data_IF_382235030780
#
_entry.id   IF_382235030780
#
_cell.length_a   1.000
_cell.length_b   1.000
_cell.length_c   1.000
_cell.angle_alpha   90.00
_cell.angle_beta   90.00
_cell.angle_gamma   90.00
#
_symmetry.space_group_name_H-M   'P 1'
#
loop_
_entity.id
_entity.type
_entity.pdbx_description
1 polymer ?
#
# COMPACT_ATOMS: atom_id res chain seq x y z
N UNK A 1 20.72 27.29 -12.13
CA UNK A 1 20.86 26.17 -12.27
C UNK A 1 19.36 25.42 -12.64
N UNK A 2 18.98 24.86 -13.17
CA UNK A 2 17.52 24.24 -13.21
C UNK A 2 17.57 23.37 -11.83
N UNK A 3 16.74 22.91 -10.95
CA UNK A 3 16.88 22.09 -9.77
C UNK A 3 16.48 20.82 -10.20
N UNK A 4 17.56 20.19 -10.46
CA UNK A 4 17.54 18.30 -10.62
C UNK A 4 16.61 17.97 -9.55
N UNK A 5 15.80 17.35 -10.06
CA UNK A 5 14.19 16.87 -9.17
C UNK A 5 14.84 15.77 -8.57
N UNK A 6 15.53 15.55 -7.58
CA UNK A 6 16.59 14.52 -6.86
C UNK A 6 15.46 13.77 -5.83
N UNK A 7 14.00 14.24 -6.10
CA UNK A 7 13.00 13.03 -5.58
C UNK A 7 13.23 11.82 -6.65
N UNK A 8 13.14 11.92 -8.16
CA UNK A 8 12.93 10.69 -8.97
C UNK A 8 14.50 9.77 -8.85
N UNK A 9 15.65 10.08 -7.95
CA UNK A 9 16.84 9.40 -7.64
C UNK A 9 16.91 8.82 -5.96
N UNK A 10 15.64 8.71 -6.05
CA UNK A 10 15.99 8.03 -4.56
C UNK A 10 15.06 6.51 -4.84
N UNK A 11 15.94 5.51 -3.81
CA UNK A 11 15.33 4.31 -3.84
C UNK A 11 14.43 3.97 -3.39
N UNK A 12 13.61 2.82 -3.78
CA UNK A 12 11.79 2.43 -3.65
C UNK A 12 11.17 2.65 -2.45
N UNK A 13 10.71 3.46 -1.76
CA UNK A 13 10.48 3.61 -0.45
C UNK A 13 9.61 2.65 -0.35
N UNK A 14 10.06 1.34 0.72
CA UNK A 14 10.28 -0.05 1.10
C UNK A 14 10.38 -0.14 2.52
N UNK A 15 10.02 -0.23 3.46
CA UNK A 15 8.83 0.38 3.61
C UNK A 15 8.21 1.36 3.59
N UNK A 16 7.12 2.14 2.90
CA UNK A 16 6.85 3.57 3.11
C UNK A 16 6.65 4.39 4.70
N UNK A 17 7.81 4.66 5.06
CA UNK A 17 7.05 5.45 6.32
C UNK A 17 6.51 6.18 6.51
N UNK A 18 6.09 7.14 5.39
CA UNK A 18 4.94 8.55 5.56
C UNK A 18 3.66 7.75 5.93
N UNK A 19 3.27 6.33 5.66
CA UNK A 19 1.84 5.93 5.85
C UNK A 19 1.39 5.32 6.96
N UNK A 20 3.12 5.24 8.22
CA UNK A 20 2.66 4.64 9.30
C UNK A 20 2.58 6.38 10.54
N UNK A 21 3.32 7.57 9.50
CA UNK A 21 3.27 8.60 10.42
C UNK A 21 2.08 9.29 10.27
N UNK A 22 1.38 9.39 9.15
CA UNK A 22 -0.14 9.65 9.06
C UNK A 22 -1.30 9.16 9.72
N UNK A 23 -1.17 7.69 9.58
CA UNK A 23 -1.77 6.89 10.24
C UNK A 23 -2.01 7.12 11.81
N UNK A 24 -0.30 7.48 12.88
CA UNK A 24 -0.21 8.03 13.64
C UNK A 24 -0.64 8.95 14.08
N UNK A 25 -0.54 10.59 13.05
CA UNK A 25 -0.73 11.70 12.84
C UNK A 25 -2.80 11.76 13.39
N UNK A 26 -3.12 10.92 12.71
CA UNK A 26 -4.79 10.59 12.46
C UNK A 26 -5.59 10.18 13.74
N UNK A 27 -4.58 9.60 14.83
CA UNK A 27 -5.12 8.57 16.12
C UNK A 27 -4.86 9.99 16.94
N UNK A 28 -4.02 10.96 16.65
CA UNK A 28 -4.10 12.66 17.88
C UNK A 28 -5.42 12.96 17.53
N UNK A 29 -6.03 13.91 18.70
CA UNK A 29 -7.16 14.29 18.94
C UNK A 29 -7.07 15.71 18.00
N UNK A 30 -5.99 16.47 17.83
CA UNK A 30 -5.14 17.67 16.60
C UNK A 30 -5.82 17.13 15.20
N UNK A 31 -5.65 15.99 15.08
CA UNK A 31 -5.38 15.97 13.61
C UNK A 31 -6.57 14.71 12.91
N UNK A 32 -6.91 14.13 13.91
CA UNK A 32 -8.13 13.64 13.79
C UNK A 32 -8.95 13.70 12.67
N UNK A 33 -9.23 14.83 12.35
CA UNK A 33 -10.69 15.26 11.45
C UNK A 33 -9.88 15.98 10.08
N UNK A 34 -8.43 15.50 10.50
CA UNK A 34 -7.74 16.06 9.29
C UNK A 34 -8.21 15.11 7.58
N UNK A 35 -9.53 15.74 7.00
CA UNK A 35 -9.60 15.06 6.01
C UNK A 35 -9.24 15.45 4.43
N UNK A 36 -7.59 16.02 4.54
CA UNK A 36 -6.80 15.88 3.46
C UNK A 36 -5.75 15.07 3.64
N UNK A 37 -5.16 14.22 5.16
CA UNK A 37 -4.81 13.57 5.52
C UNK A 37 -4.68 12.31 5.57
N UNK A 38 -6.32 11.82 5.46
CA UNK A 38 -7.41 10.69 5.96
C UNK A 38 -7.19 10.79 4.20
N UNK A 39 -7.22 11.51 3.27
CA UNK A 39 -7.52 11.08 2.04
C UNK A 39 -6.43 10.47 1.07
N UNK A 40 -5.07 11.75 1.53
CA UNK A 40 -3.89 10.93 1.17
C UNK A 40 -3.37 9.20 1.55
N UNK A 41 -3.72 9.30 3.00
CA UNK A 41 -3.80 7.58 3.74
C UNK A 41 -4.52 6.69 2.92
N UNK A 42 -5.73 6.77 2.37
CA UNK A 42 -6.71 6.20 1.76
C UNK A 42 -6.40 6.40 0.31
N UNK A 43 -5.64 6.97 -0.27
CA UNK A 43 -5.24 6.73 -1.48
C UNK A 43 -4.26 5.54 -2.01
N UNK A 44 -3.31 6.34 -1.24
CA UNK A 44 -2.47 4.67 -0.96
C UNK A 44 -2.45 3.92 -0.52
N UNK A 45 -3.49 3.44 0.32
CA UNK A 45 -3.82 2.56 0.97
C UNK A 45 -4.37 1.36 -0.65
N UNK A 46 -5.30 2.88 -1.70
CA UNK A 46 -5.92 1.81 -2.82
C UNK A 46 -4.65 1.66 -3.44
N UNK A 47 -3.52 2.49 -4.43
CA UNK A 47 -2.74 2.72 -5.08
C UNK A 47 -2.15 1.33 -4.40
N UNK A 48 -1.51 0.78 -3.56
CA UNK A 48 -0.37 -0.67 -3.34
C UNK A 48 -1.28 -1.79 -3.32
N UNK A 49 -2.76 -1.56 -3.16
CA UNK A 49 -3.77 -2.87 -2.67
C UNK A 49 -3.56 -3.30 -1.84
N UNK A 50 -3.49 -2.08 -0.17
CA UNK A 50 -3.07 -2.75 0.95
C UNK A 50 -4.57 -3.29 1.95
N UNK A 51 -5.37 -4.52 1.27
CA UNK A 51 -6.76 -4.51 1.73
C UNK A 51 -6.64 -4.85 3.46
N UNK A 52 -5.71 -5.75 3.66
CA UNK A 52 -5.15 -6.29 5.09
C UNK A 52 -4.90 -5.02 6.22
N UNK A 53 -4.21 -4.33 5.67
CA UNK A 53 -3.89 -2.87 6.43
C UNK A 53 -5.32 -1.78 6.45
N UNK A 54 -6.07 -1.76 5.32
CA UNK A 54 -7.07 -0.69 5.20
C UNK A 54 -8.03 -1.47 6.34
N UNK A 55 -8.49 -2.79 6.99
CA UNK A 55 -9.13 -3.12 7.64
C UNK A 55 -8.98 -2.65 8.84
N UNK A 56 -7.34 -2.83 9.35
CA UNK A 56 -6.77 -2.70 10.34
C UNK A 56 -6.82 -1.08 11.04
N UNK A 57 -6.85 0.10 9.90
CA UNK A 57 -6.45 1.31 9.65
C UNK A 57 -8.06 1.74 10.11
N UNK A 58 -8.98 1.46 9.44
CA UNK A 58 -10.60 1.42 9.88
C UNK A 58 -10.82 1.16 11.21
N UNK A 59 -10.33 -0.45 11.51
CA UNK A 59 -10.79 -0.30 13.05
C UNK A 59 -10.03 0.85 14.42
N UNK A 60 -8.88 0.55 14.40
CA UNK A 60 -7.90 1.47 14.98
C UNK A 60 -8.48 3.24 15.12
N UNK A 61 -8.83 3.56 13.68
CA UNK A 61 -9.66 5.41 13.54
C UNK A 61 -11.01 5.11 13.75
N UNK A 62 -11.80 3.88 14.03
CA UNK A 62 -13.17 3.87 14.09
C UNK A 62 -13.45 4.37 12.91
N UNK A 63 -13.22 4.30 11.54
CA UNK A 63 -13.79 4.61 10.39
C UNK A 63 -14.71 3.47 10.18
N UNK A 64 -15.77 3.63 9.06
CA UNK A 64 -16.46 2.82 8.28
C UNK A 64 -15.71 1.77 7.45
N UNK A 65 -15.79 0.83 7.20
CA UNK A 65 -15.37 -0.17 6.47
C UNK A 65 -16.09 0.06 5.33
N UNK A 66 -15.61 -0.03 4.48
CA UNK A 66 -16.18 0.19 2.48
C UNK A 66 -16.48 -1.77 2.21
N UNK A 67 -16.51 -2.36 1.84
CA UNK A 67 -16.57 -3.73 1.85
C UNK A 67 -16.81 -3.56 0.48
N UNK A 68 -17.29 -2.90 -0.49
CA UNK A 68 -17.16 -3.30 -2.00
C UNK A 68 -15.11 -2.84 -1.91
N UNK A 69 -15.28 -1.72 -1.62
CA UNK A 69 -13.34 -0.89 -1.63
C UNK A 69 -12.82 -2.23 -1.24
N UNK A 70 -12.74 -2.70 -0.03
CA UNK A 70 -12.27 -4.21 0.57
C UNK A 70 -12.57 -5.01 -0.17
N UNK A 71 -13.39 -5.67 -1.03
CA UNK A 71 -13.66 -7.25 -1.74
C UNK A 71 -12.48 -6.73 -2.79
N UNK A 72 -12.94 -5.75 -3.69
CA UNK A 72 -12.09 -5.39 -4.56
C UNK A 72 -10.19 -5.68 -4.26
N UNK A 73 -10.32 -5.04 -3.25
CA UNK A 73 -9.07 -4.91 -3.26
C UNK A 73 -8.46 -6.65 -2.93
N UNK A 74 -9.27 -7.22 -1.65
CA UNK A 74 -8.39 -8.87 -1.96
C UNK A 74 -8.43 -9.96 -3.28
N UNK A 75 -9.59 -9.19 -3.92
CA UNK A 75 -9.52 -10.13 -5.29
C UNK A 75 -8.27 -9.81 -6.27
N UNK A 76 -7.94 -8.42 -5.95
CA UNK A 76 -6.47 -8.16 -6.91
C UNK A 76 -5.56 -8.57 -6.36
N UNK A 77 -5.56 -8.72 -5.29
CA UNK A 77 -4.26 -9.03 -4.20
C UNK A 77 -4.13 -10.84 -4.45
N UNK A 78 -5.07 -11.30 -4.43
CA UNK A 78 -5.50 -13.07 -4.94
C UNK A 78 -4.74 -12.83 -6.06
N UNK A 79 -5.46 -12.89 -6.93
CA UNK A 79 -4.90 -12.74 -8.47
C UNK A 79 -3.17 -12.19 -8.37
N UNK A 80 -3.16 -11.09 -7.55
CA UNK A 80 -1.37 -11.15 -7.57
C UNK A 80 -0.52 -11.64 -7.55
N UNK A 81 -1.03 -12.31 -5.72
CA UNK A 81 -0.27 -13.72 -5.47
C UNK A 81 0.12 -14.59 -6.24
N UNK A 82 -1.26 -15.15 -7.24
CA UNK A 82 -1.18 -16.41 -8.05
C UNK A 82 -0.17 -16.45 -9.29
N UNK A 83 0.03 -14.81 -9.76
CA UNK A 83 0.39 -14.18 -11.05
C UNK A 83 2.41 -14.39 -10.04
N UNK A 84 2.61 -14.16 -9.11
CA UNK A 84 3.87 -14.01 -8.72
C UNK A 84 4.58 -15.47 -8.23
N UNK A 85 3.34 -16.24 -7.74
CA UNK A 85 3.82 -17.67 -7.56
C UNK A 85 3.72 -18.72 -8.90
N UNK A 86 2.97 -18.16 -9.85
CA UNK A 86 3.47 -18.68 -11.38
C UNK A 86 4.60 -17.93 -12.00
N UNK A 87 5.05 -16.51 -11.48
CA UNK A 87 6.41 -16.24 -11.97
C UNK A 87 7.47 -17.06 -11.42
N UNK A 88 7.36 -17.01 -10.13
CA UNK A 88 8.44 -17.76 -9.03
C UNK A 88 8.24 -19.45 -9.62
N UNK A 89 7.74 -20.20 -9.86
CA UNK A 89 7.54 -21.91 -10.34
C UNK A 89 8.49 -21.78 -11.83
N UNK A 90 7.95 -20.53 -12.70
CA UNK A 90 8.60 -20.66 -14.11
C UNK A 90 9.97 -20.06 -14.18
N UNK A 91 10.60 -19.73 -13.14
CA UNK A 91 11.67 -18.86 -12.70
C UNK A 91 12.61 -20.17 -12.03
N UNK A 92 12.19 -21.07 -11.70
CA UNK A 92 12.53 -22.52 -11.09
C UNK A 92 13.06 -23.53 -11.93
N UNK A 93 11.38 -23.68 -12.94
CA UNK A 93 11.69 -24.62 -13.48
C UNK A 93 12.25 -24.47 -15.20
N UNK A 94 12.22 -22.80 -15.62
CA UNK A 94 13.17 -22.90 -16.62
C UNK A 94 14.47 -21.92 -16.69
N UNK A 95 14.54 -21.02 -15.38
CA UNK A 95 15.79 -19.99 -15.74
C UNK A 95 17.00 -20.67 -14.52
N UNK A 96 16.68 -21.46 -14.04
CA UNK A 96 16.93 -22.02 -13.07
C UNK A 96 18.62 -22.98 -13.49
N UNK A 97 18.05 -24.11 -15.10
CA UNK A 97 19.02 -24.74 -15.46
C UNK A 97 20.27 -23.85 -16.89
N UNK A 98 20.62 -23.01 -16.84
CA UNK A 98 21.32 -22.21 -17.45
C UNK A 98 22.85 -22.64 -16.82
N UNK A 99 22.88 -23.90 -16.92
CA UNK A 99 24.34 -24.07 -17.22
C UNK A 99 25.49 -23.49 -18.13
#
# INVERSE_FOLDING_TARGET
>A
MPAENLEEQGLEKNPNLELAQWKFLLTLKEHQNNTALKAKLLDAIKNDTMAPWYEIVCSELNWPVDQSLLSKMKDENAKKLEELDATIADAEQNLGEME
#
